data_IF_515167944948
#
_entry.id   IF_515167944948
#
_cell.length_a   1.000
_cell.length_b   1.000
_cell.length_c   1.000
_cell.angle_alpha   90.00
_cell.angle_beta   90.00
_cell.angle_gamma   90.00
#
_symmetry.space_group_name_H-M   'P 1'
#
loop_
_entity.id
_entity.type
_entity.pdbx_description
1 polymer ?
#
# COMPACT_ATOMS: atom_id res chain seq x y z
N UNK A 1 11.60 -1.62 -9.21
CA UNK A 1 11.52 -2.87 -8.39
C UNK A 1 11.00 -3.71 -9.52
N UNK A 2 12.29 -5.36 -9.13
CA UNK A 2 11.14 -6.49 -9.71
C UNK A 2 10.72 -7.39 -8.24
N UNK A 3 9.41 -7.00 -8.21
CA UNK A 3 8.37 -8.09 -7.01
C UNK A 3 8.17 -9.32 -7.49
N UNK A 4 8.09 -9.83 -7.18
CA UNK A 4 7.97 -11.56 -8.02
C UNK A 4 6.33 -11.50 -7.11
N UNK A 5 5.47 -11.62 -8.50
CA UNK A 5 4.35 -11.87 -8.17
C UNK A 5 3.76 -13.47 -7.42
N UNK A 6 3.62 -13.54 -6.13
CA UNK A 6 3.34 -14.91 -5.95
C UNK A 6 1.64 -14.48 -5.46
N UNK A 7 1.06 -15.23 -6.75
CA UNK A 7 -0.33 -14.61 -6.61
C UNK A 7 -1.25 -15.99 -5.57
N UNK A 8 -1.29 -15.54 -4.30
CA UNK A 8 -2.38 -15.81 -3.20
C UNK A 8 -3.30 -14.98 -3.06
N UNK A 9 -4.72 -14.70 -3.38
CA UNK A 9 -5.35 -14.18 -2.56
C UNK A 9 -5.45 -14.83 -0.84
N UNK A 10 -5.59 -13.98 0.02
CA UNK A 10 -5.39 -14.26 1.33
C UNK A 10 -7.22 -14.69 1.17
N UNK A 11 -6.93 -16.51 1.53
CA UNK A 11 -8.28 -17.35 1.85
C UNK A 11 -9.35 -16.72 2.63
N UNK A 12 -9.09 -15.76 3.95
CA UNK A 12 -9.84 -15.00 5.29
C UNK A 12 -10.68 -14.02 4.50
N UNK A 13 -10.68 -13.15 3.23
CA UNK A 13 -11.18 -11.95 2.57
C UNK A 13 -12.39 -12.05 2.97
N UNK A 14 -13.50 -13.42 2.99
CA UNK A 14 -14.58 -13.45 2.36
C UNK A 14 -15.82 -13.74 3.89
N UNK A 15 -15.33 -13.41 5.16
CA UNK A 15 -15.18 -13.10 6.56
C UNK A 15 -15.53 -12.24 7.51
N UNK A 16 -14.54 -11.31 7.39
CA UNK A 16 -14.64 -9.38 7.82
C UNK A 16 -13.92 -8.63 6.92
N UNK A 17 -14.35 -7.55 6.64
CA UNK A 17 -13.61 -6.55 5.71
C UNK A 17 -12.27 -6.73 5.86
N UNK A 18 -11.78 -7.50 5.51
CA UNK A 18 -9.57 -7.86 5.55
C UNK A 18 -9.14 -6.33 5.24
N UNK A 19 -8.24 -6.15 5.94
CA UNK A 19 -7.36 -4.67 6.38
C UNK A 19 -6.14 -5.39 6.12
N UNK A 20 -5.60 -4.12 4.84
CA UNK A 20 -4.19 -4.31 4.80
C UNK A 20 -3.68 -2.98 5.58
N UNK A 21 -2.02 -3.20 5.74
CA UNK A 21 -1.11 -2.32 6.27
C UNK A 21 -0.83 -1.26 4.99
N UNK A 22 -0.81 -0.12 5.39
CA UNK A 22 -0.25 1.00 4.06
C UNK A 22 0.60 1.54 4.78
N UNK A 23 1.45 2.66 4.17
CA UNK A 23 2.18 3.41 4.77
C UNK A 23 1.60 5.02 3.99
N UNK A 24 0.63 6.01 4.62
CA UNK A 24 -0.35 6.85 3.85
C UNK A 24 0.37 8.66 4.00
N UNK A 25 0.50 9.31 2.93
CA UNK A 25 0.34 10.57 3.20
C UNK A 25 -0.88 11.29 3.27
N UNK A 26 -2.08 12.20 4.11
CA UNK A 26 -2.58 12.77 4.26
C UNK A 26 -2.49 14.17 4.35
N UNK A 27 -1.20 14.60 4.72
CA UNK A 27 -0.74 16.14 4.66
C UNK A 27 0.49 16.63 4.20
N UNK A 28 0.54 17.73 3.76
CA UNK A 28 2.02 17.99 2.90
C UNK A 28 3.33 18.20 4.19
N UNK A 29 4.47 17.59 4.17
CA UNK A 29 5.36 17.53 4.88
C UNK A 29 6.61 16.85 4.64
N UNK A 30 8.17 16.54 5.29
CA UNK A 30 8.71 15.77 5.50
C UNK A 30 8.11 13.90 5.60
N UNK A 31 9.48 13.34 5.65
CA UNK A 31 9.10 11.96 6.27
C UNK A 31 8.17 11.78 7.37
N UNK A 32 8.06 13.00 8.09
CA UNK A 32 7.27 12.77 9.53
C UNK A 32 5.73 12.53 9.41
N UNK A 33 5.54 12.81 7.98
CA UNK A 33 4.02 12.30 7.71
C UNK A 33 3.47 11.13 7.21
N UNK A 34 4.51 10.44 6.96
CA UNK A 34 4.06 8.96 6.47
C UNK A 34 3.76 8.16 7.72
N UNK A 35 2.50 7.97 7.89
CA UNK A 35 1.72 7.03 8.70
C UNK A 35 1.43 6.39 8.38
N UNK A 36 1.63 4.97 9.00
CA UNK A 36 1.23 3.47 9.01
C UNK A 36 -0.58 3.08 9.42
N UNK A 37 -1.11 2.79 8.73
CA UNK A 37 -2.65 3.01 8.65
C UNK A 37 -2.69 1.61 8.36
N UNK A 38 -3.98 1.02 9.16
CA UNK A 38 -4.88 -0.01 8.36
C UNK A 38 -6.11 0.58 7.37
N UNK A 39 -6.03 -0.05 6.56
CA UNK A 39 -7.15 0.55 5.35
C UNK A 39 -7.93 -1.27 4.60
N UNK A 40 -9.21 -0.94 4.26
CA UNK A 40 -9.77 -2.04 3.56
C UNK A 40 -8.79 -2.37 2.39
N UNK A 41 -8.40 -3.52 2.50
CA UNK A 41 -8.26 -4.30 1.12
C UNK A 41 -8.63 -3.74 0.21
N UNK A 42 -7.59 -3.36 -1.06
CA UNK A 42 -8.34 -2.75 -2.35
C UNK A 42 -9.29 -3.85 -3.24
N UNK A 43 -10.21 -3.93 -3.98
CA UNK A 43 -10.82 -4.74 -5.03
C UNK A 43 -10.30 -4.59 -6.19
N UNK A 44 -9.54 -5.23 -6.99
CA UNK A 44 -9.07 -4.91 -8.27
C UNK A 44 -10.18 -4.63 -9.64
N UNK A 45 -9.93 -4.06 -10.49
CA UNK A 45 -10.52 -3.63 -11.10
C UNK A 45 -10.51 -4.49 -12.70
N UNK A 46 -11.25 -4.95 -13.71
CA UNK A 46 -11.07 -5.46 -14.85
C UNK A 46 -10.01 -5.33 -14.97
N UNK A 47 -9.11 -6.15 -15.82
CA UNK A 47 -7.49 -6.16 -15.84
C UNK A 47 -6.29 -5.32 -15.08
N UNK A 48 -6.83 -5.81 -14.55
CA UNK A 48 -5.89 -4.91 -12.67
C UNK A 48 -5.60 -6.77 -11.70
N UNK A 49 -4.20 -6.54 -11.05
CA UNK A 49 -3.92 -7.37 -10.19
C UNK A 49 -3.41 -7.01 -8.91
N UNK A 50 -4.09 -8.13 -8.29
CA UNK A 50 -3.65 -7.78 -6.75
C UNK A 50 -2.70 -8.44 -6.01
N UNK A 51 -1.83 -7.81 -5.55
CA UNK A 51 -0.48 -8.18 -5.24
C UNK A 51 -0.11 -8.33 -3.90
N UNK A 52 0.37 -9.53 -2.72
CA UNK A 52 0.61 -9.53 -1.09
C UNK A 52 2.19 -8.96 -1.76
N UNK A 53 2.55 -7.84 -0.98
CA UNK A 53 3.96 -7.03 -1.25
C UNK A 53 4.25 -7.34 -0.48
N UNK A 54 5.87 -7.85 0.02
CA UNK A 54 6.73 -8.48 0.51
C UNK A 54 7.56 -7.45 0.94
N UNK A 55 8.06 -6.39 -0.05
CA UNK A 55 9.13 -5.58 -0.08
C UNK A 55 8.47 -4.15 -0.99
N UNK A 56 8.69 -2.98 -0.07
CA UNK A 56 8.78 -1.84 -1.05
C UNK A 56 9.97 -1.25 -0.93
N UNK A 57 10.55 -0.14 -1.85
CA UNK A 57 11.88 0.30 -1.68
C UNK A 57 11.29 1.49 -1.48
N UNK A 58 11.93 2.38 -1.03
CA UNK A 58 12.06 3.57 -0.68
C UNK A 58 12.70 4.58 -1.84
N UNK A 59 12.12 5.87 -1.86
CA UNK A 59 13.38 6.86 -3.12
C UNK A 59 12.50 8.23 -2.69
N UNK A 60 13.12 9.07 -3.26
CA UNK A 60 13.40 10.75 -3.04
C UNK A 60 11.81 11.29 -3.02
N UNK A 61 10.76 10.57 -3.77
CA UNK A 61 9.65 10.81 -4.41
C UNK A 61 8.57 10.92 -2.89
N UNK A 62 8.81 9.81 -1.77
CA UNK A 62 8.28 9.37 -0.96
C UNK A 62 8.27 10.57 -0.14
N UNK A 63 9.35 11.60 -0.44
CA UNK A 63 9.44 12.54 0.97
C UNK A 63 9.28 13.84 0.36
N UNK A 64 9.81 13.99 -0.99
CA UNK A 64 9.27 15.16 -1.33
C UNK A 64 8.16 15.61 -2.03
N UNK A 65 7.19 15.76 -1.33
CA UNK A 65 6.09 16.76 -0.82
C UNK A 65 6.45 18.21 -0.84
N UNK A 66 6.21 18.95 -1.54
CA UNK A 66 6.44 20.45 -1.14
C UNK A 66 5.55 20.92 0.10
N UNK A 67 6.35 21.51 0.55
CA UNK A 67 5.66 21.73 1.82
C UNK A 67 5.42 23.81 1.43
N UNK A 68 4.14 23.61 0.89
CA UNK A 68 3.35 25.38 0.35
C UNK A 68 3.57 26.16 1.44
#
# INVERSE_FOLDING_TARGET
>A
MVGRTEGAVRPDALTQPALMRAVQITRFGGPEVLDLVDLPDPVPADGQQLSDVSTAGIDFADTHHRVS
#
